data_IF_492838860684
#
_entry.id   IF_492838860684
#
_cell.length_a   1.000
_cell.length_b   1.000
_cell.length_c   1.000
_cell.angle_alpha   90.00
_cell.angle_beta   90.00
_cell.angle_gamma   90.00
#
_symmetry.space_group_name_H-M   'P 1'
#
loop_
_entity.id
_entity.type
_entity.pdbx_description
1 polymer ?
#
# COMPACT_ATOMS: atom_id res chain seq x y z
N UNK A 1 19.56 42.07 -46.00
CA UNK A 1 18.66 41.55 -45.57
C UNK A 1 18.16 41.21 -44.31
N UNK A 2 16.99 42.15 -43.17
CA UNK A 2 16.57 41.60 -42.19
C UNK A 2 15.34 42.44 -42.27
N UNK A 3 14.22 41.41 -42.23
CA UNK A 3 13.05 41.94 -42.27
C UNK A 3 12.38 42.05 -41.11
N UNK A 4 11.59 42.64 -40.61
CA UNK A 4 10.59 43.32 -39.65
C UNK A 4 10.65 41.92 -38.38
N UNK A 5 9.59 42.37 -37.31
CA UNK A 5 8.63 41.85 -36.28
C UNK A 5 8.45 42.70 -35.41
N UNK A 6 7.28 43.59 -35.06
CA UNK A 6 6.27 43.33 -34.02
C UNK A 6 6.09 43.57 -32.64
N UNK A 7 5.04 44.41 -32.31
CA UNK A 7 5.26 44.21 -30.59
C UNK A 7 4.04 43.15 -30.01
N UNK A 8 3.90 42.61 -28.93
CA UNK A 8 3.64 41.92 -29.10
C UNK A 8 2.28 42.36 -27.05
N UNK A 9 1.15 42.27 -28.14
CA UNK A 9 0.33 42.74 -27.13
C UNK A 9 0.05 41.59 -26.08
N UNK A 10 -0.57 42.33 -24.55
CA UNK A 10 -1.44 41.87 -23.61
C UNK A 10 -1.72 40.21 -22.96
N UNK A 11 -1.72 39.95 -22.25
CA UNK A 11 -1.97 38.71 -22.13
C UNK A 11 -2.92 39.06 -20.20
N UNK A 12 -4.23 38.30 -20.56
CA UNK A 12 -4.91 39.10 -19.35
C UNK A 12 -4.80 38.31 -18.43
N UNK A 13 -5.00 38.64 -17.09
CA UNK A 13 -5.03 37.74 -15.65
C UNK A 13 -5.94 37.22 -15.62
N UNK A 14 -6.21 35.79 -15.91
CA UNK A 14 -7.34 35.03 -15.38
C UNK A 14 -6.83 34.60 -13.40
N UNK A 15 -7.76 35.07 -13.10
CA UNK A 15 -7.70 34.66 -11.86
C UNK A 15 -9.01 34.01 -11.53
N UNK A 16 -8.43 32.36 -11.37
CA UNK A 16 -9.04 31.22 -10.87
C UNK A 16 -9.50 31.35 -9.51
N UNK A 17 -10.70 32.31 -9.11
CA UNK A 17 -11.47 31.62 -8.11
C UNK A 17 -11.38 30.26 -7.93
N UNK A 18 -10.41 29.52 -7.01
CA UNK A 18 -9.93 28.23 -6.50
C UNK A 18 -11.43 27.85 -5.97
N UNK A 19 -12.67 27.66 -5.90
CA UNK A 19 -13.51 26.85 -5.50
C UNK A 19 -13.11 25.85 -4.41
N UNK A 20 -12.99 25.72 -3.09
CA UNK A 20 -12.88 24.56 -2.64
C UNK A 20 -14.18 23.93 -2.54
N UNK A 21 -13.61 22.59 -3.62
CA UNK A 21 -14.45 21.66 -3.55
C UNK A 21 -13.61 20.55 -2.03
N UNK A 22 -14.40 20.91 -1.13
CA UNK A 22 -14.27 20.04 -0.26
C UNK A 22 -14.49 18.23 -0.28
N UNK A 23 -13.86 17.99 -1.15
CA UNK A 23 -13.44 16.50 -1.40
C UNK A 23 -13.18 16.32 0.16
N UNK A 24 -14.06 15.21 0.64
CA UNK A 24 -14.10 14.54 1.89
C UNK A 24 -13.76 13.09 1.53
N UNK A 25 -12.20 13.10 2.03
CA UNK A 25 -12.10 11.49 1.90
C UNK A 25 -13.14 10.71 2.21
N UNK A 26 -13.11 9.39 1.83
CA UNK A 26 -14.22 8.67 2.36
C UNK A 26 -13.89 8.57 3.49
N UNK A 27 -14.39 8.12 4.77
CA UNK A 27 -14.11 7.90 5.98
C UNK A 27 -14.08 6.06 5.92
N UNK A 28 -12.77 5.88 5.37
CA UNK A 28 -12.95 4.32 5.78
C UNK A 28 -12.61 4.01 7.27
N UNK A 29 -12.99 4.10 7.95
CA UNK A 29 -12.94 3.55 9.47
C UNK A 29 -11.87 2.84 9.40
N UNK A 30 -10.20 3.36 9.75
CA UNK A 30 -9.30 2.77 10.41
C UNK A 30 -9.58 1.99 11.55
N UNK A 31 -9.99 0.91 11.58
CA UNK A 31 -10.46 -0.22 12.69
C UNK A 31 -9.17 -0.26 12.79
N UNK A 32 -8.33 -0.46 13.77
CA UNK A 32 -7.80 -1.39 14.31
C UNK A 32 -7.96 -2.51 14.72
N UNK A 33 -7.95 -3.58 14.35
CA UNK A 33 -9.13 -4.75 14.27
C UNK A 33 -8.13 -5.87 14.97
N UNK A 34 -7.46 -5.75 16.21
CA UNK A 34 -6.09 -7.03 16.47
C UNK A 34 -7.53 -8.32 16.59
N UNK A 35 -7.74 -8.48 15.67
CA UNK A 35 -8.26 -10.36 15.25
C UNK A 35 -7.56 -11.13 14.75
N UNK A 36 -7.42 -12.39 15.09
CA UNK A 36 -6.65 -13.52 14.46
C UNK A 36 -7.90 -13.63 13.43
N UNK A 37 -7.07 -13.06 12.05
CA UNK A 37 -8.38 -13.10 11.39
C UNK A 37 -7.75 -14.36 10.51
N UNK A 38 -8.84 -15.38 10.91
CA UNK A 38 -9.38 -16.46 10.31
C UNK A 38 -10.25 -16.02 8.71
N UNK A 39 -9.64 -16.86 7.77
CA UNK A 39 -9.54 -16.20 6.43
C UNK A 39 -11.45 -16.62 6.22
N UNK A 40 -12.16 -15.06 5.94
CA UNK A 40 -13.38 -15.48 5.77
C UNK A 40 -14.15 -15.60 3.89
N UNK A 41 -14.51 -16.19 4.09
CA UNK A 41 -15.28 -16.31 2.33
C UNK A 41 -15.61 -14.97 1.92
N UNK A 42 -14.08 -15.08 0.37
CA UNK A 42 -14.03 -13.81 -0.26
C UNK A 42 -12.98 -12.86 -0.01
N UNK A 43 -11.96 -13.33 1.28
CA UNK A 43 -10.76 -13.04 1.50
C UNK A 43 -9.81 -13.49 0.68
N UNK A 44 -9.21 -13.18 -0.31
CA UNK A 44 -8.09 -13.83 -0.92
C UNK A 44 -6.56 -13.39 -1.14
N UNK A 45 -6.75 -12.10 -0.19
CA UNK A 45 -5.52 -11.70 -0.31
C UNK A 45 -5.24 -11.40 1.24
N UNK A 46 -4.03 -11.95 1.42
CA UNK A 46 -3.29 -11.26 2.81
C UNK A 46 -2.16 -10.15 2.69
N UNK A 47 -1.60 -9.65 3.67
CA UNK A 47 -0.85 -8.41 3.72
C UNK A 47 0.53 -9.64 4.35
N UNK A 48 1.26 -9.81 3.68
CA UNK A 48 2.83 -10.48 4.29
C UNK A 48 3.73 -9.56 4.72
N UNK A 49 3.00 -8.04 5.37
CA UNK A 49 4.34 -7.55 6.43
C UNK A 49 4.26 -8.46 7.91
N UNK A 50 5.47 -8.54 7.76
CA UNK A 50 6.08 -8.88 9.23
C UNK A 50 5.11 -8.37 10.53
N UNK A 51 4.94 -9.64 10.97
CA UNK A 51 3.43 -9.74 11.93
C UNK A 51 1.93 -8.91 11.85
N UNK A 52 1.92 -8.65 10.54
CA UNK A 52 0.71 -8.45 10.54
C UNK A 52 -0.73 -8.99 9.35
N UNK A 53 -0.79 -10.28 9.13
CA UNK A 53 -1.10 -11.14 8.43
C UNK A 53 -2.85 -10.92 8.21
N UNK A 54 -3.02 -9.47 7.83
CA UNK A 54 -4.19 -8.92 7.71
C UNK A 54 -5.36 -9.25 6.42
N UNK A 55 -5.95 -9.81 6.19
CA UNK A 55 -6.99 -10.20 5.27
C UNK A 55 -7.55 -9.75 4.69
N UNK A 56 -7.94 -10.05 2.92
CA UNK A 56 -8.58 -8.36 2.37
C UNK A 56 -9.28 -9.15 0.91
N UNK A 57 -10.37 -8.44 0.44
CA UNK A 57 -11.04 -8.99 -0.91
C UNK A 57 -10.26 -8.10 -1.69
N UNK A 58 -9.23 -7.48 -2.20
CA UNK A 58 -8.95 -7.48 -3.32
C UNK A 58 -7.51 -6.98 -3.25
N UNK A 59 -6.64 -6.94 -4.19
CA UNK A 59 -5.03 -6.11 -3.68
C UNK A 59 -5.07 -4.59 -3.65
N UNK A 60 -5.54 -3.63 -4.23
CA UNK A 60 -5.72 -2.55 -4.00
C UNK A 60 -6.15 -2.45 -2.58
N UNK A 61 -6.57 -2.82 -1.77
CA UNK A 61 -6.78 -3.22 -0.09
C UNK A 61 -5.48 -3.42 0.69
N UNK A 62 -4.71 -4.85 0.15
CA UNK A 62 -4.10 -4.43 0.64
C UNK A 62 -2.36 -3.95 0.28
N UNK A 63 -2.33 -2.86 -0.82
CA UNK A 63 -1.78 -2.01 -1.09
C UNK A 63 -2.03 -0.61 -0.46
N UNK A 64 -3.26 -0.76 -0.40
CA UNK A 64 -3.35 0.80 0.95
C UNK A 64 -3.22 0.99 1.80
N UNK A 65 -3.46 -0.33 3.13
CA UNK A 65 -3.30 -0.72 4.04
C UNK A 65 -1.59 -0.79 4.23
N UNK A 66 -0.44 -1.26 3.83
CA UNK A 66 0.56 -1.42 3.64
C UNK A 66 1.15 -0.19 3.18
N UNK A 67 0.20 0.86 2.64
CA UNK A 67 1.08 1.85 2.37
C UNK A 67 0.77 2.98 3.30
N UNK A 68 -0.30 2.94 3.91
CA UNK A 68 -0.70 4.01 4.93
C UNK A 68 -0.49 3.33 6.65
N UNK A 69 -0.42 2.05 6.93
CA UNK A 69 -0.10 1.79 8.62
C UNK A 69 1.35 1.09 8.28
N UNK A 70 2.04 0.61 7.12
CA UNK A 70 3.50 0.50 7.44
C UNK A 70 4.62 1.33 6.84
N UNK A 71 3.55 1.67 5.50
CA UNK A 71 4.56 3.36 4.67
C UNK A 71 4.54 4.79 5.66
N UNK A 72 3.77 4.52 6.87
CA UNK A 72 3.29 5.88 7.55
C UNK A 72 4.50 6.40 7.88
N UNK A 73 4.91 8.18 7.61
CA UNK A 73 5.91 8.56 8.49
C UNK A 73 6.23 8.64 9.30
N UNK A 74 5.37 7.97 10.65
CA UNK A 74 6.66 8.01 11.33
C UNK A 74 6.54 6.58 11.97
N UNK A 75 6.08 5.84 11.43
CA UNK A 75 5.68 4.18 11.73
C UNK A 75 6.53 3.30 10.47
N UNK A 76 7.14 4.01 8.73
CA UNK A 76 7.84 3.35 8.53
C UNK A 76 9.54 3.16 8.90
N UNK A 77 9.87 2.26 9.24
CA UNK A 77 11.06 1.64 9.32
C UNK A 77 12.17 1.93 8.70
N UNK A 78 11.94 2.67 7.35
CA UNK A 78 13.03 2.85 6.46
C UNK A 78 13.42 1.64 5.28
N UNK A 79 12.89 0.47 5.22
CA UNK A 79 13.05 -0.80 4.92
C UNK A 79 11.90 -1.62 4.37
N UNK A 80 11.34 -2.47 3.50
CA UNK A 80 10.42 -3.18 3.47
C UNK A 80 11.03 -4.48 4.96
N UNK A 81 9.83 -5.12 5.31
CA UNK A 81 9.90 -5.87 6.15
C UNK A 81 8.77 -7.27 5.61
N UNK A 82 8.36 -7.28 4.44
CA UNK A 82 7.72 -8.00 3.54
C UNK A 82 8.28 -9.16 3.73
N UNK A 83 7.84 -10.48 4.24
CA UNK A 83 7.85 -11.64 4.27
C UNK A 83 8.72 -11.94 3.00
N UNK A 84 9.86 -12.05 2.98
CA UNK A 84 11.10 -13.01 1.70
C UNK A 84 11.82 -11.67 1.18
N UNK A 85 11.72 -10.23 1.28
CA UNK A 85 11.98 -9.10 0.84
C UNK A 85 13.13 -9.01 1.40
N UNK A 86 14.08 -8.07 0.26
CA UNK A 86 15.56 -7.86 0.80
C UNK A 86 15.33 -6.70 1.61
N UNK A 87 16.53 -6.27 2.91
CA UNK A 87 15.90 -5.41 3.47
C UNK A 87 17.17 -4.42 3.46
N UNK A 88 16.81 -3.41 2.35
CA UNK A 88 16.91 -2.42 1.89
C UNK A 88 16.85 -1.06 1.95
N UNK A 89 17.44 0.11 2.45
CA UNK A 89 16.93 1.29 3.12
C UNK A 89 16.47 1.86 1.69
N UNK A 90 15.21 2.34 2.14
CA UNK A 90 15.07 3.17 0.88
C UNK A 90 13.78 4.13 1.20
N UNK A 91 13.74 5.05 0.53
CA UNK A 91 12.55 6.76 0.57
C UNK A 91 11.19 5.92 0.89
N UNK A 92 10.64 6.72 1.35
CA UNK A 92 8.98 6.28 1.70
C UNK A 92 8.44 6.37 0.35
N UNK A 93 8.88 7.36 -0.69
CA UNK A 93 8.05 6.95 -1.77
C UNK A 93 8.37 5.94 -2.89
N UNK A 94 9.56 5.87 -2.75
CA UNK A 94 10.36 4.65 -3.55
C UNK A 94 9.87 3.20 -2.56
N UNK A 95 9.92 3.25 -1.51
CA UNK A 95 8.48 2.25 -1.03
C UNK A 95 7.43 2.16 -1.48
N UNK A 96 6.76 3.40 -1.07
CA UNK A 96 5.63 3.57 -1.98
C UNK A 96 5.34 2.08 -3.30
N UNK A 97 5.95 3.00 -4.49
CA UNK A 97 5.91 2.34 -5.41
C UNK A 97 6.65 1.04 -5.79
N UNK A 98 7.58 0.59 -4.83
CA UNK A 98 8.31 -0.87 -4.79
C UNK A 98 6.98 -1.39 -4.22
N UNK A 99 6.36 -1.39 -3.11
CA UNK A 99 4.87 -2.27 -2.68
C UNK A 99 3.99 -2.70 -3.86
N UNK A 100 3.81 -1.53 -4.85
CA UNK A 100 2.62 -1.89 -5.87
C UNK A 100 3.38 -2.87 -6.85
N UNK A 101 4.65 -2.68 -7.13
CA UNK A 101 5.26 -3.15 -8.49
C UNK A 101 5.46 -5.37 -7.59
N UNK A 102 6.40 -5.08 -6.73
CA UNK A 102 7.25 -6.80 -6.01
C UNK A 102 5.62 -7.28 -4.94
N UNK A 103 5.24 -6.26 -4.55
CA UNK A 103 4.38 -7.34 -3.25
C UNK A 103 2.63 -7.68 -3.77
N UNK A 104 2.33 -6.47 -3.92
CA UNK A 104 0.66 -5.98 -4.41
C UNK A 104 0.01 -6.25 -5.39
N UNK A 105 1.19 -7.14 -6.40
CA UNK A 105 0.34 -6.82 -7.94
C UNK A 105 -0.03 -8.48 -7.61
N UNK A 106 -1.46 -8.96 -8.17
CA UNK A 106 -2.10 -9.88 -7.93
C UNK A 106 -1.44 -11.04 -7.74
N UNK A 107 -0.66 -11.35 -8.55
CA UNK A 107 0.51 -12.76 -8.76
C UNK A 107 1.17 -12.74 -7.50
N UNK A 108 1.79 -11.79 -7.21
CA UNK A 108 2.27 -11.42 -5.98
C UNK A 108 1.84 -12.47 -4.58
N UNK A 109 0.81 -11.45 -4.08
CA UNK A 109 -0.40 -11.79 -3.31
C UNK A 109 -0.90 -13.25 -3.33
N UNK A 110 -1.26 -13.60 -4.59
CA UNK A 110 -1.61 -15.12 -4.52
C UNK A 110 -0.41 -16.14 -4.60
N UNK A 111 0.72 -15.69 -4.61
CA UNK A 111 2.17 -16.64 -4.52
C UNK A 111 2.35 -16.75 -3.15
N UNK A 112 2.18 -15.82 -2.47
CA UNK A 112 2.50 -15.45 -0.77
C UNK A 112 1.40 -16.26 -0.17
N UNK A 113 0.15 -16.71 -0.29
CA UNK A 113 -0.75 -17.29 0.12
C UNK A 113 -0.30 -18.85 0.06
N UNK A 114 0.18 -19.16 -0.73
CA UNK A 114 1.10 -20.65 -1.26
C UNK A 114 1.85 -21.08 -0.27
N UNK A 115 2.81 -20.12 -0.06
CA UNK A 115 3.77 -19.87 1.18
C UNK A 115 3.21 -20.23 2.32
N UNK A 116 2.39 -19.16 3.03
CA UNK A 116 1.53 -19.36 4.14
C UNK A 116 0.59 -20.78 4.46
N UNK A 117 0.74 -20.93 3.81
CA UNK A 117 -0.35 -22.21 4.24
C UNK A 117 0.14 -23.44 4.25
N UNK A 118 1.59 -23.51 3.94
CA UNK A 118 2.54 -24.28 4.18
C UNK A 118 3.48 -24.61 6.04
N UNK A 119 3.18 -22.93 6.20
CA UNK A 119 3.69 -22.56 7.53
C UNK A 119 2.83 -22.59 8.88
N UNK A 120 1.56 -22.57 8.60
CA UNK A 120 0.21 -23.42 9.43
C UNK A 120 -0.03 -24.32 9.98
N UNK A 121 0.32 -25.18 9.27
CA UNK A 121 0.48 -26.83 9.67
C UNK A 121 1.49 -27.67 10.64
N UNK A 122 2.08 -26.20 11.55
CA UNK A 122 3.54 -26.82 12.40
C UNK A 122 3.00 -26.58 13.79
N UNK A 123 1.95 -25.81 13.96
CA UNK A 123 1.50 -25.45 15.72
C UNK A 123 0.20 -26.38 15.85
N UNK A 124 0.38 -27.96 16.27
CA UNK A 124 -0.37 -28.69 16.91
C UNK A 124 1.54 -29.22 18.10
N UNK A 125 1.41 -28.91 19.06
CA UNK A 125 2.11 -29.30 20.37
C UNK A 125 1.35 -30.57 20.37
N UNK A 126 1.19 -32.14 21.02
CA UNK A 126 0.67 -32.66 21.55
C UNK A 126 0.62 -32.56 23.10
N UNK A 127 0.17 -31.83 23.61
CA UNK A 127 0.45 -31.90 25.42
C UNK A 127 -0.06 -32.90 25.81
N UNK A 128 0.77 -34.25 25.57
CA UNK A 128 0.61 -35.08 26.55
C UNK A 128 2.15 -35.69 26.88
N UNK A 129 3.05 -36.09 27.94
CA UNK A 129 1.69 -36.38 29.42
C UNK A 129 2.95 -35.81 30.76
#
# INVERSE_FOLDING_TARGET
>A
LFLQSTPATSIPTVQVQGQQISLQPPSYTAASQHAEQMKKPGQNFMCLWQSCKKWFQTPSQVFYHAATEHGGKDVYPGQCLWEGCEPFQRQRFSFITHLQDKHCSRDALLAGLKQDEHGQAGNQKPSNK
#
